data_IF_395697214909
#
_entry.id   IF_395697214909
#
_cell.length_a   1.000
_cell.length_b   1.000
_cell.length_c   1.000
_cell.angle_alpha   90.00
_cell.angle_beta   90.00
_cell.angle_gamma   90.00
#
_symmetry.space_group_name_H-M   'P 1'
#
loop_
_entity.id
_entity.type
_entity.pdbx_description
1 polymer ?
#
# COMPACT_ATOMS: atom_id res chain seq x y z
N UNK A 1 -3.84 12.60 31.69
CA UNK A 1 -3.49 11.07 30.91
C UNK A 1 -4.79 11.09 30.60
N UNK A 2 -5.23 11.17 29.44
CA UNK A 2 -6.22 10.70 28.38
C UNK A 2 -6.09 9.86 27.37
N UNK A 3 -6.28 8.48 28.34
CA UNK A 3 -6.61 7.06 27.09
C UNK A 3 -7.42 7.32 26.37
N UNK A 4 -7.05 7.93 24.77
CA UNK A 4 -8.06 8.00 23.94
C UNK A 4 -8.35 6.59 23.88
N UNK A 5 -9.97 6.31 23.97
CA UNK A 5 -10.06 4.70 23.46
C UNK A 5 -10.36 4.59 21.91
N UNK A 6 -9.06 3.96 21.48
CA UNK A 6 -9.31 3.14 20.88
C UNK A 6 -10.40 3.14 20.14
N UNK A 7 -11.21 3.36 19.08
CA UNK A 7 -12.47 2.77 18.54
C UNK A 7 -12.04 1.19 17.86
N UNK A 8 -11.73 0.12 18.59
CA UNK A 8 -11.07 -1.30 18.14
C UNK A 8 -12.74 -1.55 17.16
N UNK A 9 -13.27 -1.45 16.50
CA UNK A 9 -14.47 -1.57 15.72
C UNK A 9 -14.15 -3.43 15.88
N UNK A 10 -13.31 -3.88 15.94
CA UNK A 10 -13.49 -5.42 15.55
C UNK A 10 -13.44 -5.97 14.30
N UNK A 11 -14.26 -5.13 13.58
CA UNK A 11 -13.54 -5.47 11.64
C UNK A 11 -12.60 -4.74 10.65
N UNK A 12 -12.60 -5.32 9.52
CA UNK A 12 -12.06 -4.88 8.95
C UNK A 12 -12.37 -3.87 7.91
N UNK A 13 -11.65 -3.07 7.70
CA UNK A 13 -12.29 -1.87 6.73
C UNK A 13 -12.58 -2.54 4.98
N UNK A 14 -13.72 -2.50 4.63
CA UNK A 14 -13.33 -2.00 2.69
C UNK A 14 -13.65 -0.85 2.28
N UNK A 15 -13.03 -0.78 1.29
CA UNK A 15 -13.02 0.27 0.09
C UNK A 15 -14.71 0.52 -0.34
N UNK A 16 -15.21 1.31 0.21
CA UNK A 16 -16.55 2.02 -0.43
C UNK A 16 -16.12 2.76 -1.83
N UNK A 17 -15.35 4.12 -1.64
CA UNK A 17 -15.07 4.62 -3.39
C UNK A 17 -13.98 5.33 -2.77
N UNK A 18 -12.86 5.27 -4.09
CA UNK A 18 -11.54 6.03 -4.26
C UNK A 18 -11.79 7.30 -4.70
N UNK A 19 -11.32 8.05 -3.98
CA UNK A 19 -11.34 9.85 -4.68
C UNK A 19 -10.56 10.19 -5.67
N UNK A 20 -11.19 10.92 -6.75
CA UNK A 20 -9.97 10.97 -7.83
C UNK A 20 -8.87 12.12 -7.52
N UNK A 21 -7.38 11.76 -7.87
CA UNK A 21 -6.41 12.76 -7.61
C UNK A 21 -5.82 12.51 -5.75
N UNK A 22 -6.15 11.35 -5.30
CA UNK A 22 -5.36 10.96 -4.43
C UNK A 22 -4.64 10.23 -4.51
N UNK A 23 -3.93 9.80 -3.18
CA UNK A 23 -3.10 8.48 -3.02
C UNK A 23 -3.46 7.36 -2.97
N UNK A 24 -4.65 6.80 -2.85
CA UNK A 24 -5.58 5.65 -3.19
C UNK A 24 -5.52 5.44 -4.54
N UNK A 25 -5.61 6.62 -4.86
CA UNK A 25 -5.94 5.96 -7.05
C UNK A 25 -4.28 6.17 -7.50
N UNK A 26 -3.86 6.53 -7.11
CA UNK A 26 -2.42 6.41 -7.42
C UNK A 26 -1.65 4.96 -7.12
N UNK A 27 -2.25 4.33 -6.33
CA UNK A 27 -2.07 2.93 -5.73
C UNK A 27 -2.12 1.93 -6.42
N UNK A 28 -3.50 2.12 -7.11
CA UNK A 28 -4.50 1.48 -7.80
C UNK A 28 -5.62 0.88 -6.81
N UNK A 29 -5.95 1.38 -5.92
CA UNK A 29 -7.07 1.04 -5.09
C UNK A 29 -7.87 1.16 -5.72
N UNK A 30 -9.13 0.19 -5.56
CA UNK A 30 -10.74 0.09 -6.00
C UNK A 30 -11.83 -0.04 -4.80
N UNK A 31 -12.91 -0.17 -5.17
CA UNK A 31 -13.95 -0.03 -5.00
C UNK A 31 -14.21 -1.53 -4.32
N UNK A 32 -14.70 -2.09 -3.22
CA UNK A 32 -14.62 -3.61 -2.73
C UNK A 32 -12.94 -3.82 -2.40
N UNK A 33 -12.11 -3.27 -2.83
CA UNK A 33 -11.16 -3.50 -2.22
C UNK A 33 -10.86 -3.55 -0.15
N UNK A 34 -10.69 -4.63 0.05
CA UNK A 34 -10.43 -4.88 1.71
C UNK A 34 -8.96 -4.26 2.51
N UNK A 35 -8.70 -3.29 3.45
CA UNK A 35 -7.76 -3.57 4.32
C UNK A 35 -7.76 -4.97 5.18
N UNK A 36 -6.83 -4.92 5.05
CA UNK A 36 -6.25 -6.32 6.27
C UNK A 36 -5.37 -5.87 7.21
N UNK A 37 -4.19 -5.06 6.70
CA UNK A 37 -2.97 -5.25 7.38
C UNK A 37 -2.52 -3.70 7.93
N UNK A 38 -1.36 -3.27 8.52
CA UNK A 38 -0.69 -2.44 8.19
C UNK A 38 0.75 -2.75 9.05
N UNK A 39 1.38 -2.06 8.57
CA UNK A 39 3.18 -2.75 9.17
C UNK A 39 2.87 -4.68 9.28
N UNK A 40 1.82 -5.17 8.57
CA UNK A 40 2.09 -6.33 8.67
C UNK A 40 0.94 -7.00 9.93
N UNK A 41 0.90 -6.06 10.76
CA UNK A 41 -0.34 -6.22 11.95
C UNK A 41 -2.14 -6.21 11.13
N UNK A 42 -2.53 -7.04 11.96
CA UNK A 42 -4.06 -7.27 11.31
C UNK A 42 -4.41 -5.80 11.95
N UNK A 43 -5.35 -5.24 11.03
CA UNK A 43 -5.66 -3.86 11.16
C UNK A 43 -7.26 -3.70 11.25
N UNK A 44 -7.66 -3.21 12.89
CA UNK A 44 -8.84 -3.30 13.59
C UNK A 44 -9.36 -2.20 13.89
N UNK A 45 -8.44 -1.42 13.79
CA UNK A 45 -8.70 0.57 14.03
C UNK A 45 -9.83 1.31 13.64
N UNK A 46 -10.55 0.92 12.46
CA UNK A 46 -11.32 1.70 12.39
C UNK A 46 -11.14 2.92 11.42
N UNK A 47 -12.04 3.48 10.55
CA UNK A 47 -11.32 4.48 9.63
C UNK A 47 -10.53 5.77 10.12
N UNK A 48 -11.09 5.90 11.61
CA UNK A 48 -10.63 7.60 12.01
C UNK A 48 -9.19 7.08 12.28
N UNK A 49 -8.97 6.20 13.08
CA UNK A 49 -7.62 5.65 13.51
C UNK A 49 -7.00 5.55 12.62
N UNK A 50 -7.36 4.82 11.32
CA UNK A 50 -6.30 4.59 10.21
C UNK A 50 -5.98 6.06 9.43
N UNK A 51 -7.01 6.90 8.81
CA UNK A 51 -6.30 7.96 8.97
C UNK A 51 -5.24 8.86 9.47
N UNK A 52 -5.33 9.06 11.12
CA UNK A 52 -4.70 9.68 11.73
C UNK A 52 -3.38 8.82 11.22
N UNK A 53 -3.37 7.44 11.93
CA UNK A 53 -2.01 6.78 11.12
C UNK A 53 -1.42 7.30 10.50
N UNK A 54 -2.10 7.25 8.94
CA UNK A 54 -1.73 7.35 8.09
C UNK A 54 -0.68 9.08 7.52
N UNK A 55 -1.49 9.42 8.70
CA UNK A 55 -1.20 11.33 8.42
C UNK A 55 0.10 11.24 9.50
N UNK A 56 0.44 10.44 10.40
CA UNK A 56 1.46 10.38 10.67
C UNK A 56 2.46 9.87 10.50
N UNK A 57 2.45 8.77 9.80
CA UNK A 57 3.71 8.52 9.72
C UNK A 57 4.17 9.15 8.26
N UNK A 58 3.24 10.32 7.32
CA UNK A 58 2.98 11.22 6.34
C UNK A 58 4.04 12.60 6.85
N UNK A 59 3.76 12.46 8.06
CA UNK A 59 4.13 13.75 8.98
C UNK A 59 5.91 13.74 9.65
N UNK A 60 6.28 12.63 9.76
CA UNK A 60 7.26 12.02 9.95
C UNK A 60 8.13 11.88 9.17
N UNK A 61 7.43 11.61 7.62
CA UNK A 61 8.31 11.08 6.22
C UNK A 61 8.74 9.83 6.19
N UNK A 62 7.72 9.47 6.89
CA UNK A 62 8.04 7.05 7.31
C UNK A 62 7.00 6.41 6.02
N UNK A 63 7.14 5.74 5.62
CA UNK A 63 6.22 4.30 4.52
C UNK A 63 5.50 3.38 5.91
N UNK A 64 4.63 3.11 5.52
CA UNK A 64 3.78 1.65 5.74
C UNK A 64 3.66 0.99 4.63
N UNK A 65 3.69 -0.48 5.31
CA UNK A 65 3.24 -1.40 4.47
C UNK A 65 1.56 -1.23 4.61
N UNK A 66 0.99 -1.51 3.71
CA UNK A 66 -0.65 -1.56 3.79
C UNK A 66 -0.79 -3.03 2.93
N UNK A 67 -1.25 -3.83 3.54
CA UNK A 67 -2.29 -5.37 2.92
C UNK A 67 -3.30 -4.87 3.02
N UNK A 68 -3.70 -5.57 1.37
CA UNK A 68 -5.49 -5.22 1.18
C UNK A 68 -5.17 -6.68 0.66
N UNK A 69 -6.34 -7.18 0.93
CA UNK A 69 -7.62 -8.09 -0.33
C UNK A 69 -8.35 -7.74 -1.49
N UNK A 70 -8.11 -8.36 -2.57
CA UNK A 70 -8.53 -8.12 -3.46
C UNK A 70 -9.36 -9.55 -4.16
N UNK A 71 -10.48 -9.61 -3.91
CA UNK A 71 -11.03 -11.14 -4.90
C UNK A 71 -9.87 -12.30 -3.98
N UNK A 72 -10.34 -12.30 -2.62
CA UNK A 72 -9.03 -13.04 -1.91
C UNK A 72 -7.82 -13.35 -2.26
N UNK A 73 -7.08 -12.23 -3.11
CA UNK A 73 -5.90 -12.05 -3.28
C UNK A 73 -5.13 -11.13 -2.17
N UNK A 74 -4.30 -11.55 -2.25
CA UNK A 74 -3.26 -10.04 -1.07
C UNK A 74 -2.56 -9.93 -1.83
N UNK A 75 -2.10 -8.36 -1.58
CA UNK A 75 -0.84 -7.72 -2.26
C UNK A 75 -0.65 -6.68 -1.39
N UNK A 76 0.56 -6.39 -1.20
CA UNK A 76 1.27 -5.32 -0.21
C UNK A 76 1.70 -3.80 -0.66
N UNK A 77 1.11 -3.00 -0.05
CA UNK A 77 1.54 -1.37 -1.08
C UNK A 77 2.30 -0.50 -0.40
N UNK A 78 3.15 0.12 -0.48
CA UNK A 78 4.17 1.19 0.56
C UNK A 78 3.00 2.33 0.16
N UNK A 79 3.01 2.86 1.22
CA UNK A 79 1.80 3.79 1.49
C UNK A 79 2.58 4.70 2.34
N UNK A 80 2.29 6.63 1.83
CA UNK A 80 2.83 7.56 2.38
C UNK A 80 2.35 8.71 3.03
N UNK A 81 1.21 8.53 2.85
CA UNK A 81 -0.07 9.48 3.22
C UNK A 81 -1.40 8.61 3.15
N UNK A 82 -2.27 9.83 3.76
CA UNK A 82 -3.52 9.31 3.53
C UNK A 82 -4.15 8.90 2.23
N UNK A 83 -5.21 7.62 2.24
CA UNK A 83 -5.90 7.13 0.70
C UNK A 83 -6.76 8.22 0.34
N UNK A 84 -7.07 8.54 0.89
CA UNK A 84 -8.46 9.50 0.12
C UNK A 84 -9.45 8.45 -0.26
N UNK A 85 -9.69 7.61 0.46
CA UNK A 85 -11.15 6.85 0.62
C UNK A 85 -12.14 7.18 1.91
N UNK A 86 -13.56 6.19 1.33
CA UNK A 86 -14.66 6.00 2.07
C UNK A 86 -14.46 4.80 2.25
N UNK A 87 -14.61 4.82 3.45
CA UNK A 87 -14.50 2.81 3.90
C UNK A 87 -16.06 2.63 5.02
N UNK A 88 -16.20 1.11 4.58
CA UNK A 88 -17.55 0.28 5.43
C UNK A 88 -16.50 -0.83 6.11
N UNK A 89 -17.53 -0.97 6.77
CA UNK A 89 -16.87 -2.00 8.04
C UNK A 89 -17.75 -3.69 6.96
N UNK A 90 -16.93 -4.74 7.26
CA UNK A 90 -17.46 -5.75 6.48
C UNK A 90 -17.83 -6.78 7.78
N UNK A 91 -18.70 -7.81 7.49
CA UNK A 91 -18.78 -8.52 8.59
C UNK A 91 -18.34 -9.50 9.66
N UNK A 92 -18.37 -9.91 10.62
CA UNK A 92 -17.94 -10.65 11.34
C UNK A 92 -17.25 -11.76 11.08
N UNK A 93 -18.09 -12.63 10.54
CA UNK A 93 -17.90 -13.78 9.23
C UNK A 93 -16.49 -14.11 8.23
N UNK A 94 -16.92 -12.40 7.88
CA UNK A 94 -15.72 -12.21 6.53
C UNK A 94 -14.40 -12.26 7.12
N UNK A 95 -14.27 -10.97 8.13
CA UNK A 95 -13.16 -11.05 9.28
C UNK A 95 -12.43 -11.89 9.58
N UNK A 96 -12.58 -12.92 9.93
CA UNK A 96 -12.52 -14.17 10.90
C UNK A 96 -11.50 -15.20 9.49
N UNK A 97 -12.80 -14.98 8.13
CA UNK A 97 -12.26 -15.63 7.12
C UNK A 97 -10.74 -14.96 6.80
N UNK A 98 -11.17 -13.80 6.48
CA UNK A 98 -9.52 -13.27 5.71
C UNK A 98 -8.83 -13.36 6.80
N UNK A 99 -8.75 -13.01 8.06
CA UNK A 99 -7.75 -13.27 9.16
C UNK A 99 -7.53 -14.72 9.23
N UNK A 100 -7.61 -15.53 9.05
CA UNK A 100 -7.25 -16.71 8.98
C UNK A 100 -6.32 -17.17 7.67
N UNK A 101 -7.31 -16.64 6.35
CA UNK A 101 -6.12 -16.81 4.97
C UNK A 101 -4.89 -16.01 5.14
N UNK A 102 -5.15 -14.83 5.66
CA UNK A 102 -3.94 -14.01 6.17
C UNK A 102 -2.94 -14.14 7.05
N UNK A 103 -3.00 -15.16 8.33
CA UNK A 103 -1.52 -15.81 8.93
C UNK A 103 -1.44 -16.78 8.11
N UNK A 104 -1.50 -17.35 6.78
CA UNK A 104 -1.20 -18.05 5.74
C UNK A 104 -0.19 -17.68 5.16
N UNK A 105 0.01 -16.38 4.73
CA UNK A 105 0.74 -15.09 3.86
C UNK A 105 2.17 -15.02 4.15
N UNK A 106 2.89 -14.60 3.58
CA UNK A 106 4.53 -14.89 3.58
C UNK A 106 4.24 -13.34 3.83
N UNK A 107 4.73 -12.60 4.72
CA UNK A 107 5.20 -11.53 5.54
C UNK A 107 6.41 -11.30 4.86
N UNK A 108 6.57 -9.95 4.38
CA UNK A 108 8.16 -8.98 3.79
C UNK A 108 8.17 -7.59 4.54
N UNK A 109 9.24 -7.69 4.92
CA UNK A 109 9.59 -6.16 5.35
C UNK A 109 9.54 -5.17 4.66
N UNK A 110 9.55 -4.05 5.02
CA UNK A 110 9.88 -2.61 3.74
C UNK A 110 11.21 -2.70 3.17
N UNK A 111 12.00 -3.35 3.49
CA UNK A 111 13.48 -3.28 2.66
C UNK A 111 13.34 -4.68 1.70
N UNK A 112 12.55 -5.23 2.48
CA UNK A 112 12.24 -6.58 1.20
C UNK A 112 11.75 -5.60 -0.31
N UNK A 113 10.85 -4.83 -0.04
CA UNK A 113 9.89 -5.00 -1.13
C UNK A 113 10.52 -3.42 -2.00
N UNK A 114 10.29 -3.75 -3.58
CA UNK A 114 10.91 -2.76 -4.43
C UNK A 114 10.03 -2.05 -5.49
N UNK A 115 10.19 -0.68 -5.46
CA UNK A 115 9.22 -0.12 -6.11
C UNK A 115 9.45 0.08 -7.65
N UNK A 116 7.67 0.05 -8.13
CA UNK A 116 8.24 -0.24 -9.85
C UNK A 116 7.42 0.66 -10.15
N UNK A 117 7.66 1.73 -11.43
CA UNK A 117 7.34 2.83 -11.99
C UNK A 117 6.67 1.71 -13.72
N UNK A 118 5.45 1.59 -13.41
CA UNK A 118 4.62 1.03 -14.54
C UNK A 118 4.09 2.00 -15.47
N UNK A 119 5.10 1.91 -16.83
CA UNK A 119 5.18 2.69 -18.14
C UNK A 119 4.28 1.88 -19.15
N UNK A 120 3.33 2.68 -19.43
CA UNK A 120 2.70 2.49 -21.12
C UNK A 120 2.92 3.03 -22.15
N UNK A 121 3.36 2.21 -23.37
CA UNK A 121 3.80 3.37 -24.58
C UNK A 121 2.17 3.42 -25.34
N UNK A 122 2.26 4.18 -26.52
CA UNK A 122 1.18 4.22 -27.20
C UNK A 122 0.46 3.28 -27.91
N UNK A 123 1.29 1.86 -28.05
CA UNK A 123 1.27 0.56 -28.53
C UNK A 123 0.29 -0.62 -27.57
N UNK A 124 0.26 0.35 -26.47
CA UNK A 124 -0.09 -0.66 -24.95
C UNK A 124 1.14 -1.59 -24.61
N UNK A 125 1.81 -1.68 -24.93
CA UNK A 125 3.22 -2.53 -24.36
C UNK A 125 2.90 -1.58 -22.80
N UNK A 126 4.06 -2.36 -21.83
CA UNK A 126 3.65 -2.35 -19.98
C UNK A 126 5.46 -2.32 -19.95
N UNK A 127 5.80 -1.76 -19.62
CA UNK A 127 7.47 -1.54 -19.21
C UNK A 127 7.80 -1.61 -17.49
N UNK A 128 8.17 -2.07 -17.18
CA UNK A 128 8.61 -1.87 -15.46
C UNK A 128 9.36 -1.47 -15.18
N UNK A 129 9.90 -0.28 -14.52
CA UNK A 129 11.10 -0.27 -14.13
C UNK A 129 11.23 0.58 -12.55
N UNK A 130 12.31 0.08 -12.20
CA UNK A 130 12.47 -0.42 -10.72
C UNK A 130 13.41 1.11 -10.49
N UNK A 131 12.61 1.65 -9.06
CA UNK A 131 13.04 2.71 -8.87
C UNK A 131 14.08 2.49 -7.81
N UNK A 132 15.31 2.13 -8.12
CA UNK A 132 16.21 2.20 -7.89
C UNK A 132 17.72 3.06 -7.86
N UNK A 133 17.89 3.54 -6.89
CA UNK A 133 19.15 4.99 -7.19
C UNK A 133 20.24 3.96 -7.71
N UNK A 134 20.51 4.35 -9.03
CA UNK A 134 22.01 4.06 -9.56
C UNK A 134 22.95 5.05 -9.04
N UNK A 135 24.24 4.22 -8.14
CA UNK A 135 24.83 5.16 -7.93
C UNK A 135 26.05 5.10 -9.03
N UNK A 136 26.13 4.40 -9.48
CA UNK A 136 27.08 4.13 -11.07
C UNK A 136 26.39 5.42 -12.22
N UNK A 137 24.90 5.29 -11.70
CA UNK A 137 24.64 6.47 -12.83
C UNK A 137 24.81 8.24 -12.42
N UNK A 138 24.83 8.20 -11.25
CA UNK A 138 25.27 9.48 -10.83
C UNK A 138 27.03 9.69 -10.69
N UNK A 139 27.64 8.64 -10.73
CA UNK A 139 29.35 9.06 -10.92
C UNK A 139 29.62 8.85 -11.83
N UNK A 140 28.90 8.12 -13.32
CA UNK A 140 29.66 7.83 -14.04
C UNK A 140 28.91 7.52 -15.19
N UNK A 141 27.81 8.67 -15.35
CA UNK A 141 26.63 8.71 -16.73
C UNK A 141 27.07 7.99 -17.86
N UNK A 142 27.87 8.69 -18.62
CA UNK A 142 28.52 7.57 -19.86
C UNK A 142 28.81 6.26 -19.64
N UNK A 143 29.85 5.82 -19.11
CA UNK A 143 29.58 4.76 -18.71
C UNK A 143 28.29 3.66 -18.35
N UNK A 144 27.65 4.36 -17.53
CA UNK A 144 26.40 3.43 -17.18
C UNK A 144 25.09 3.46 -18.39
N UNK A 145 25.14 4.60 -18.70
CA UNK A 145 24.25 4.41 -20.14
C UNK A 145 24.96 3.57 -21.31
N UNK A 146 26.14 3.44 -21.31
CA UNK A 146 27.09 2.37 -22.59
C UNK A 146 26.51 0.70 -21.76
N UNK A 147 26.74 0.65 -20.23
CA UNK A 147 26.21 -0.68 -19.86
C UNK A 147 24.65 -1.07 -20.01
N UNK A 148 24.43 -0.27 -20.01
CA UNK A 148 22.59 -0.32 -19.92
C UNK A 148 22.13 -0.28 -21.07
N UNK A 149 22.97 -0.13 -22.38
CA UNK A 149 22.65 -0.19 -24.11
C UNK A 149 21.43 1.05 -24.22
N UNK A 150 21.37 2.22 -23.55
CA UNK A 150 20.29 2.81 -23.36
C UNK A 150 20.95 4.03 -24.69
N UNK A 151 21.08 3.66 -26.11
CA UNK A 151 21.70 4.70 -26.62
C UNK A 151 20.53 5.22 -27.83
#
# INVERSE_FOLDING_TARGET
MNQQASNNNGFLLKIESVRNKTHGKSLLLRDDDIIVALNNEIYLGGENSLIEELQDFHKKNESAILTVSRSGIFFDLIVRNSLGCKYTTISEEETKKIQDEFSKKKIFDIDELKEFKVLRDLKNNFDCIEKSYSLSAGLFPPAWLAYEQQW
#
